data_IF_206000877464
#
_entry.id   IF_206000877464
#
_cell.length_a   1.000
_cell.length_b   1.000
_cell.length_c   1.000
_cell.angle_alpha   90.00
_cell.angle_beta   90.00
_cell.angle_gamma   90.00
#
_symmetry.space_group_name_H-M   'P 1'
#
loop_
_entity.id
_entity.type
_entity.pdbx_description
1 polymer ?
#
# COMPACT_ATOMS: atom_id res chain seq x y z
N UNK A 1 11.95 15.49 -9.15
CA UNK A 1 11.74 14.44 -9.21
C UNK A 1 9.75 14.33 -9.77
N UNK A 2 9.38 14.13 -10.85
CA UNK A 2 7.77 14.28 -11.42
C UNK A 2 7.32 12.83 -10.92
N UNK A 3 6.31 12.91 -10.38
CA UNK A 3 5.19 12.34 -10.00
C UNK A 3 5.03 10.64 -10.64
N UNK A 4 5.73 10.02 -9.51
CA UNK A 4 5.85 8.07 -10.00
C UNK A 4 4.27 7.61 -9.76
N UNK A 5 3.29 8.43 -9.52
CA UNK A 5 2.24 8.04 -9.60
C UNK A 5 1.03 8.39 -10.85
N UNK A 6 1.40 7.26 -12.10
CA UNK A 6 0.77 7.78 -12.70
C UNK A 6 -0.34 7.03 -13.47
N UNK A 7 -1.85 7.15 -13.04
CA UNK A 7 -3.03 6.55 -12.70
C UNK A 7 -2.71 5.57 -14.14
N UNK A 8 -3.22 4.03 -13.64
CA UNK A 8 -3.33 3.10 -14.42
C UNK A 8 -2.22 2.39 -14.71
N UNK A 9 -0.92 2.81 -14.24
CA UNK A 9 0.46 1.85 -14.29
C UNK A 9 0.47 1.15 -12.89
N UNK A 10 1.13 0.08 -13.39
CA UNK A 10 1.48 -1.26 -12.20
C UNK A 10 2.97 -0.92 -11.54
N UNK A 11 2.98 -1.21 -10.57
CA UNK A 11 4.47 -0.77 -9.50
C UNK A 11 4.98 -2.53 -9.26
N UNK A 12 6.16 -2.98 -9.96
CA UNK A 12 6.40 -4.26 -9.44
C UNK A 12 7.22 -4.44 -7.79
N UNK A 13 7.07 -5.16 -6.95
CA UNK A 13 8.20 -5.51 -6.01
C UNK A 13 8.17 -4.93 -4.60
N UNK A 14 6.30 -4.03 -4.20
CA UNK A 14 6.52 -2.90 -2.79
C UNK A 14 7.26 -4.18 -1.81
N UNK A 15 7.82 -3.47 -1.12
CA UNK A 15 8.22 -3.88 0.25
C UNK A 15 6.83 -2.66 1.14
N UNK A 16 6.26 -3.23 1.92
CA UNK A 16 5.30 -2.13 2.84
C UNK A 16 5.02 -2.92 4.08
N UNK A 17 4.53 -2.20 4.90
CA UNK A 17 4.46 -2.03 6.54
C UNK A 17 3.10 -1.85 7.00
N UNK A 18 2.56 -2.45 7.84
CA UNK A 18 1.39 -2.07 8.74
C UNK A 18 1.55 -1.24 9.44
N UNK A 19 0.51 -0.39 9.50
CA UNK A 19 0.05 0.83 10.45
C UNK A 19 -0.78 1.43 11.08
N UNK A 20 -0.77 1.73 12.40
CA UNK A 20 -2.62 2.20 12.85
C UNK A 20 -2.61 3.30 12.20
N UNK A 21 -3.56 3.70 11.16
CA UNK A 21 -4.33 5.11 10.80
C UNK A 21 -4.77 5.71 11.83
N UNK A 22 -4.01 6.62 12.10
CA UNK A 22 -4.99 8.02 13.14
C UNK A 22 -5.97 8.92 12.98
N UNK A 23 -7.08 8.37 11.31
CA UNK A 23 -7.37 9.26 11.00
C UNK A 23 -8.86 8.28 11.06
N UNK A 24 -8.44 7.05 10.56
CA UNK A 24 -9.85 6.00 10.91
C UNK A 24 -9.69 5.03 12.16
N UNK A 25 -8.74 4.72 12.95
CA UNK A 25 -8.01 3.66 13.79
C UNK A 25 -8.25 2.71 12.97
N UNK A 26 -7.79 2.69 11.35
CA UNK A 26 -7.71 1.06 11.03
C UNK A 26 -6.45 1.12 10.99
N UNK A 27 -5.97 -0.50 10.83
CA UNK A 27 -4.87 -1.36 10.31
C UNK A 27 -4.83 -1.01 9.16
N UNK A 28 -3.83 -0.15 8.91
CA UNK A 28 -3.82 0.23 7.05
C UNK A 28 -2.01 -0.56 6.36
N UNK A 29 -1.84 -0.48 5.25
CA UNK A 29 -0.63 -1.00 5.05
C UNK A 29 -0.23 0.55 3.90
N UNK A 30 1.22 0.57 4.36
CA UNK A 30 1.95 2.14 3.60
C UNK A 30 2.98 1.23 2.77
N UNK A 31 3.84 1.87 1.45
CA UNK A 31 4.85 1.56 1.20
C UNK A 31 6.29 2.40 2.27
N UNK A 32 7.26 1.07 2.29
CA UNK A 32 8.84 1.50 3.20
C UNK A 32 9.50 2.65 2.38
N UNK A 33 10.24 3.41 3.37
CA UNK A 33 10.22 4.54 2.63
C UNK A 33 11.91 4.09 1.92
N UNK A 34 12.20 4.93 0.74
CA UNK A 34 13.48 4.41 -0.42
C UNK A 34 12.62 3.95 -1.77
N UNK A 35 11.79 3.59 -1.85
CA UNK A 35 10.79 3.13 -3.13
C UNK A 35 10.86 3.90 -4.18
N UNK A 36 11.10 5.12 -4.09
CA UNK A 36 10.40 6.16 -4.77
C UNK A 36 8.39 6.50 -4.87
N UNK A 37 8.15 5.79 -4.00
CA UNK A 37 6.97 6.01 -3.43
C UNK A 37 6.74 6.62 -2.81
N UNK A 38 5.49 7.86 -2.32
CA UNK A 38 4.97 8.04 -1.53
C UNK A 38 4.88 7.22 0.12
N UNK A 39 5.70 7.92 0.98
CA UNK A 39 5.56 7.17 2.77
C UNK A 39 3.80 6.96 2.77
N UNK A 40 3.22 8.05 2.83
CA UNK A 40 1.91 8.45 3.09
C UNK A 40 0.68 7.55 2.64
N UNK A 41 1.05 7.33 1.33
CA UNK A 41 0.22 6.33 0.26
C UNK A 41 -0.59 5.16 0.76
N UNK A 42 -1.70 4.98 0.72
CA UNK A 42 -2.14 3.41 1.60
C UNK A 42 -2.02 2.37 0.09
N UNK A 43 -1.55 1.40 0.43
CA UNK A 43 -1.83 0.05 -0.16
C UNK A 43 -3.45 -0.59 0.07
N UNK A 44 -4.27 -0.47 -0.67
CA UNK A 44 -4.71 -1.79 -0.31
C UNK A 44 -5.14 -2.79 -0.80
N UNK A 45 -5.15 -3.90 -0.15
CA UNK A 45 -4.69 -5.30 0.02
C UNK A 45 -6.11 -6.08 1.51
N UNK A 46 -5.77 -6.92 1.07
CA UNK A 46 -6.71 -8.29 2.15
C UNK A 46 -6.26 -7.55 3.58
N UNK A 47 -7.41 -7.86 4.02
CA UNK A 47 -7.91 -7.36 5.64
C UNK A 47 -7.41 -8.58 6.04
N UNK A 48 -7.77 -9.30 6.33
CA UNK A 48 -7.44 -10.93 7.42
C UNK A 48 -6.07 -10.84 7.26
N UNK A 49 -5.65 -10.81 5.96
CA UNK A 49 -3.83 -11.21 6.15
C UNK A 49 -3.46 -9.57 7.32
N UNK A 50 -3.33 -8.74 7.23
CA UNK A 50 -2.70 -7.40 7.08
C UNK A 50 -3.16 -7.29 8.71
N UNK A 51 -4.17 -7.90 9.19
CA UNK A 51 -4.63 -8.29 10.91
C UNK A 51 -4.20 -9.30 11.53
N UNK A 52 -3.82 -10.53 10.76
CA UNK A 52 -3.20 -11.73 11.20
C UNK A 52 -1.88 -11.14 11.81
N UNK A 53 -1.16 -10.41 11.97
CA UNK A 53 0.27 -9.82 12.57
C UNK A 53 0.47 -8.58 12.69
N UNK A 54 1.14 -8.16 13.83
CA UNK A 54 1.18 -7.43 14.54
C UNK A 54 1.44 -6.16 13.68
N UNK A 55 0.96 -5.02 14.26
CA UNK A 55 1.11 -3.40 13.52
C UNK A 55 2.59 -3.30 13.28
N UNK A 56 3.04 -2.66 12.67
CA UNK A 56 4.59 -2.77 12.12
C UNK A 56 5.23 -3.84 11.31
N UNK A 57 4.43 -4.90 11.18
CA UNK A 57 4.75 -5.98 10.11
C UNK A 57 5.21 -5.48 8.98
N UNK A 58 6.37 -6.00 8.49
CA UNK A 58 6.51 -6.03 6.96
C UNK A 58 5.82 -6.93 5.99
N UNK A 59 5.44 -6.65 4.71
CA UNK A 59 5.30 -7.65 3.98
C UNK A 59 5.83 -7.12 2.41
N UNK A 60 5.38 -8.04 1.59
CA UNK A 60 5.68 -7.75 0.11
C UNK A 60 4.35 -7.61 -0.65
N UNK A 61 4.17 -7.13 -2.26
CA UNK A 61 3.68 -6.73 -2.50
C UNK A 61 3.86 -6.88 -3.95
N UNK A 62 3.03 -7.59 -5.01
CA UNK A 62 3.59 -7.63 -6.21
C UNK A 62 2.28 -6.80 -7.46
N UNK A 63 2.72 -6.12 -8.76
CA UNK A 63 1.46 -5.64 -9.64
C UNK A 63 0.67 -5.02 -8.84
N UNK A 64 0.92 -3.53 -8.63
CA UNK A 64 0.70 -2.95 -7.28
C UNK A 64 -0.09 -1.58 -8.34
N UNK A 65 -1.16 -1.78 -8.63
CA UNK A 65 -1.66 -0.65 -9.79
C UNK A 65 -1.88 0.67 -8.98
N UNK A 66 -1.38 2.17 -9.79
CA UNK A 66 -1.92 3.09 -9.11
C UNK A 66 -3.30 3.89 -9.64
N UNK A 67 -4.00 4.06 -8.60
CA UNK A 67 -5.58 4.10 -8.65
C UNK A 67 -6.05 5.54 -8.08
N UNK A 68 -6.92 6.33 -8.26
CA UNK A 68 -7.29 6.98 -7.67
C UNK A 68 -9.25 6.93 -7.24
N UNK A 69 -9.37 7.64 -5.96
CA UNK A 69 -11.14 7.85 -5.81
C UNK A 69 -11.10 8.71 -6.37
N UNK A 70 -12.70 8.82 -6.28
CA UNK A 70 -13.64 9.86 -6.80
C UNK A 70 -13.40 10.88 -6.24
N UNK A 71 -12.95 11.39 -5.30
CA UNK A 71 -12.65 12.44 -4.31
C UNK A 71 -11.01 13.29 -4.98
N UNK A 72 -10.69 12.50 -5.40
CA UNK A 72 -9.15 12.90 -6.10
C UNK A 72 -8.01 11.99 -5.59
N UNK A 73 -8.25 11.41 -4.57
CA UNK A 73 -6.83 10.84 -3.98
C UNK A 73 -6.26 9.49 -4.33
N UNK A 74 -5.48 9.76 -4.69
CA UNK A 74 -4.41 8.66 -4.70
C UNK A 74 -3.86 7.45 -4.04
N UNK A 75 -4.31 5.89 -4.39
CA UNK A 75 -4.06 5.01 -3.50
C UNK A 75 -3.56 4.00 -4.37
N UNK A 76 -2.93 2.73 -3.76
CA UNK A 76 -2.46 1.71 -4.37
C UNK A 76 -3.01 0.50 -4.32
N UNK A 77 -3.51 -0.19 -5.16
CA UNK A 77 -4.06 -1.52 -5.30
C UNK A 77 -3.74 -3.14 -5.17
N UNK A 78 -3.00 -3.83 -4.65
CA UNK A 78 -2.37 -4.63 -4.42
C UNK A 78 -3.47 -5.58 -5.32
N UNK A 79 -2.84 -6.59 -6.46
CA UNK A 79 -3.33 -7.29 -7.62
C UNK A 79 -3.75 -8.67 -6.39
N UNK A 80 -5.09 -8.60 -6.84
CA UNK A 80 -6.00 -9.61 -6.33
C UNK A 80 -6.07 -9.59 -4.40
N UNK A 81 -5.62 -8.35 -3.90
CA UNK A 81 -5.67 -7.82 -2.27
C UNK A 81 -4.30 -8.87 -1.86
N UNK A 82 -3.49 -9.22 -2.45
CA UNK A 82 -2.06 -10.21 -2.10
C UNK A 82 -1.23 -9.38 -1.40
N UNK A 83 -0.89 -9.59 -0.32
CA UNK A 83 0.12 -9.18 -0.01
C UNK A 83 1.09 -11.00 1.02
N UNK A 84 2.26 -10.62 1.04
CA UNK A 84 2.58 -11.73 2.19
C UNK A 84 4.03 -11.14 2.93
N UNK A 85 3.78 -11.71 3.69
CA UNK A 85 4.84 -11.17 5.22
C UNK A 85 6.22 -11.48 4.84
N UNK A 86 7.14 -10.35 5.17
CA UNK A 86 8.44 -10.98 4.84
C UNK A 86 9.43 -10.63 6.50
#
# INVERSE_FOLDING_TARGET
MKDLLILGNTIENIKCESFKDSETGRIRVRPLKGQGLPTKIVIECSSSERKAHPIGTNFKTINVKVCKKADGRFYLRAKNQWIEKI
#
